data_IF_014344649885
#
_entry.id   IF_014344649885
#
_cell.length_a   1.000
_cell.length_b   1.000
_cell.length_c   1.000
_cell.angle_alpha   90.00
_cell.angle_beta   90.00
_cell.angle_gamma   90.00
#
_symmetry.space_group_name_H-M   'P 1'
#
loop_
_entity.id
_entity.type
_entity.pdbx_description
1 polymer ?
#
# COMPACT_ATOMS: atom_id res chain seq x y z
N UNK A 1 -26.59 -1.33 -28.97
CA UNK A 1 -26.06 -1.73 -28.04
C UNK A 1 -25.03 -1.09 -27.46
N UNK A 2 -25.48 -0.92 -25.90
CA UNK A 2 -24.20 -0.09 -25.24
C UNK A 2 -23.03 -0.80 -24.87
N UNK A 3 -21.71 -0.37 -25.05
CA UNK A 3 -20.74 -1.09 -24.57
C UNK A 3 -20.76 -1.04 -22.86
N UNK A 4 -20.69 -1.70 -22.35
CA UNK A 4 -20.36 -1.73 -21.01
C UNK A 4 -19.14 -0.62 -20.99
N UNK A 5 -18.90 -0.49 -20.10
CA UNK A 5 -17.93 0.85 -19.52
C UNK A 5 -16.92 -0.47 -19.66
N UNK A 6 -15.07 -0.31 -20.81
CA UNK A 6 -14.23 -1.42 -20.50
C UNK A 6 -13.76 -1.19 -19.04
N UNK A 7 -13.97 -2.32 -18.35
CA UNK A 7 -13.35 -1.85 -17.10
C UNK A 7 -11.85 -2.18 -17.49
N UNK A 8 -10.98 -1.45 -16.90
CA UNK A 8 -9.55 -1.14 -16.62
C UNK A 8 -9.09 -2.25 -16.24
N UNK A 9 -8.22 -2.83 -17.25
CA UNK A 9 -6.73 -3.64 -16.60
C UNK A 9 -5.53 -3.28 -15.89
N UNK A 10 -5.03 -4.06 -14.70
CA UNK A 10 -3.94 -3.60 -14.09
C UNK A 10 -2.89 -2.97 -14.95
N UNK A 11 -2.61 -3.97 -16.20
CA UNK A 11 -1.84 -3.29 -17.39
C UNK A 11 -2.24 -1.81 -18.19
N UNK A 12 -3.63 -1.71 -18.20
CA UNK A 12 -3.51 -0.16 -19.07
C UNK A 12 -3.61 1.01 -17.71
N UNK A 13 -3.62 0.57 -16.43
CA UNK A 13 -3.55 1.39 -15.68
C UNK A 13 -1.92 1.65 -15.23
N UNK A 14 -1.20 0.69 -15.17
CA UNK A 14 0.50 0.67 -15.17
C UNK A 14 1.00 1.33 -16.94
N UNK A 15 0.36 1.23 -17.95
CA UNK A 15 0.69 1.76 -18.82
C UNK A 15 0.67 3.60 -18.99
N UNK A 16 -0.48 3.58 -18.21
CA UNK A 16 -0.90 5.17 -18.06
C UNK A 16 -0.03 5.92 -17.14
N UNK A 17 0.25 4.89 -16.16
CA UNK A 17 1.44 6.07 -14.85
C UNK A 17 2.86 5.85 -15.32
N UNK A 18 3.32 5.23 -16.01
CA UNK A 18 4.70 4.77 -16.54
C UNK A 18 4.91 5.85 -17.40
N UNK A 19 3.80 6.23 -18.63
CA UNK A 19 4.15 6.96 -19.63
C UNK A 19 3.83 8.16 -19.13
N UNK A 20 3.07 8.57 -18.08
CA UNK A 20 3.15 9.51 -17.23
C UNK A 20 4.94 10.38 -16.62
N UNK A 21 5.14 9.27 -16.57
CA UNK A 21 6.75 9.58 -15.89
C UNK A 21 6.00 9.46 -14.16
N UNK A 22 4.92 8.92 -13.45
CA UNK A 22 4.75 8.79 -12.26
C UNK A 22 5.18 7.54 -11.54
N UNK A 23 6.06 7.40 -10.43
CA UNK A 23 6.26 6.59 -9.94
C UNK A 23 5.28 6.11 -8.79
N UNK A 24 4.94 4.93 -8.83
CA UNK A 24 3.69 3.92 -8.82
C UNK A 24 4.33 2.56 -7.63
N UNK A 25 3.59 2.72 -7.32
CA UNK A 25 3.97 0.98 -6.63
C UNK A 25 2.45 -0.13 -6.16
N UNK A 26 2.28 -1.47 -6.12
CA UNK A 26 1.66 -1.89 -5.43
C UNK A 26 1.66 -2.47 -4.06
N UNK A 27 0.63 -2.26 -3.14
CA UNK A 27 0.45 -1.76 -1.71
C UNK A 27 -0.81 -2.63 -1.34
N UNK A 28 -0.71 -2.87 0.03
CA UNK A 28 -2.07 -3.29 0.87
C UNK A 28 -2.11 -4.83 1.07
N UNK A 29 -3.47 -4.86 0.10
CA UNK A 29 -3.88 -6.45 -0.18
C UNK A 29 -2.95 -7.36 -0.94
N UNK A 30 -3.35 -6.89 -2.30
CA UNK A 30 -2.18 -7.07 -3.33
C UNK A 30 -0.81 -7.42 -3.22
N UNK A 31 -0.01 -6.69 -2.61
CA UNK A 31 1.05 -6.52 -1.77
C UNK A 31 1.27 -8.08 -0.76
N UNK A 32 0.24 -7.77 0.08
CA UNK A 32 0.43 -9.17 0.76
C UNK A 32 0.69 -10.37 0.33
N UNK A 33 -0.71 -10.03 -1.05
CA UNK A 33 -0.58 -11.47 -1.72
C UNK A 33 0.67 -11.87 -2.16
N UNK A 34 1.50 -11.05 -2.85
CA UNK A 34 2.46 -11.56 -3.41
C UNK A 34 3.67 -12.09 -1.89
N UNK A 35 3.48 -11.16 -1.02
CA UNK A 35 4.44 -11.25 0.26
C UNK A 35 3.94 -12.92 1.07
N UNK A 36 2.89 -13.77 0.58
CA UNK A 36 2.80 -14.92 1.23
C UNK A 36 1.17 -15.13 1.93
N UNK A 37 0.46 -13.78 2.07
CA UNK A 37 -0.62 -13.95 2.38
C UNK A 37 -1.70 -14.50 1.85
N UNK A 38 -2.77 -15.42 1.87
CA UNK A 38 -3.39 -16.02 1.14
C UNK A 38 -5.01 -15.75 0.88
N UNK A 39 -5.44 -14.91 1.28
CA UNK A 39 -6.72 -14.20 1.24
C UNK A 39 -7.04 -13.60 -0.19
N UNK A 40 -7.89 -13.78 -1.34
CA UNK A 40 -8.66 -13.80 -1.95
C UNK A 40 -8.51 -12.16 -2.37
N UNK A 41 -7.66 -11.62 -3.63
CA UNK A 41 -7.59 -10.12 -3.43
C UNK A 41 -9.34 -9.56 -4.48
N UNK A 42 -9.96 -8.67 -3.83
CA UNK A 42 -11.05 -7.58 -4.17
C UNK A 42 -10.55 -6.58 -5.31
N UNK A 43 -9.70 -6.54 -5.12
CA UNK A 43 -9.39 -4.58 -5.48
C UNK A 43 -7.73 -4.17 -4.96
N UNK A 44 -7.10 -4.17 -6.31
CA UNK A 44 -5.40 -3.67 -6.22
C UNK A 44 -5.56 -1.92 -5.63
N UNK A 45 -4.90 -1.55 -4.67
CA UNK A 45 -4.60 -0.82 -4.20
C UNK A 45 -3.16 -0.52 -4.49
N UNK A 46 -3.21 0.71 -5.42
CA UNK A 46 -1.69 1.57 -5.75
C UNK A 46 -1.46 2.69 -4.97
N UNK A 47 -0.23 2.95 -4.78
CA UNK A 47 0.31 4.19 -3.59
C UNK A 47 1.36 4.91 -5.32
N UNK A 48 1.06 6.02 -5.55
CA UNK A 48 1.66 7.00 -5.54
C UNK A 48 2.48 8.42 -4.93
N UNK A 49 3.67 8.87 -4.98
CA UNK A 49 3.82 9.79 -4.35
C UNK A 49 2.83 11.07 -4.15
N UNK A 50 2.75 11.82 -2.55
CA UNK A 50 1.33 12.78 -2.33
C UNK A 50 1.77 14.11 -3.24
N UNK A 51 2.35 14.45 -4.02
CA UNK A 51 2.41 15.28 -4.73
C UNK A 51 2.07 15.00 -6.37
N UNK A 52 1.77 13.79 -6.31
CA UNK A 52 1.18 13.31 -7.49
C UNK A 52 -0.23 13.15 -7.96
N UNK A 53 -1.31 13.39 -6.56
CA UNK A 53 -2.52 12.91 -6.64
C UNK A 53 -3.39 13.77 -7.99
N UNK A 54 -3.22 15.38 -8.03
CA UNK A 54 -3.66 15.96 -9.28
C UNK A 54 -3.57 15.00 -10.51
N UNK A 55 -2.39 15.00 -11.22
CA UNK A 55 -2.06 14.53 -12.49
C UNK A 55 -2.57 13.31 -12.40
N UNK A 56 -2.64 12.65 -11.28
CA UNK A 56 -3.08 11.27 -11.53
C UNK A 56 -4.27 11.61 -11.64
N UNK A 57 -5.06 12.32 -10.93
CA UNK A 57 -7.18 12.35 -11.00
C UNK A 57 -7.23 12.87 -12.34
N UNK A 58 -6.28 13.56 -13.24
CA UNK A 58 -6.22 13.96 -14.60
C UNK A 58 -5.69 13.35 -15.79
N UNK A 59 -4.95 11.89 -15.46
CA UNK A 59 -4.61 10.45 -15.90
C UNK A 59 -6.31 10.06 -16.15
N UNK A 60 -6.49 9.88 -15.04
CA UNK A 60 -8.23 8.94 -15.34
C UNK A 60 -9.61 9.73 -14.67
N UNK A 61 -10.13 10.86 -15.87
CA UNK A 61 -10.88 11.67 -16.34
C UNK A 61 -12.25 11.02 -15.55
N UNK A 62 -12.35 9.40 -15.83
CA UNK A 62 -13.04 8.44 -15.81
C UNK A 62 -13.59 8.17 -14.08
N UNK A 63 -12.70 8.37 -13.17
CA UNK A 63 -12.68 8.24 -11.96
C UNK A 63 -13.08 8.83 -11.28
N UNK A 64 -13.40 8.71 -9.85
CA UNK A 64 -14.10 9.10 -8.15
C UNK A 64 -12.99 9.40 -7.60
N UNK A 65 -12.68 11.11 -7.50
CA UNK A 65 -11.50 11.73 -6.93
C UNK A 65 -12.03 11.96 -5.51
N UNK A 66 -11.26 11.19 -4.32
CA UNK A 66 -11.91 11.73 -3.06
C UNK A 66 -10.68 12.98 -2.65
N UNK A 67 -11.17 13.73 -2.16
CA UNK A 67 -10.03 15.07 -1.71
C UNK A 67 -9.83 14.94 -0.59
N UNK A 68 -8.49 15.30 0.27
CA UNK A 68 -8.47 16.08 1.03
C UNK A 68 -9.17 17.38 1.72
N UNK A 69 -8.94 17.54 2.78
CA UNK A 69 -9.59 19.30 3.29
C UNK A 69 -8.56 20.04 2.54
N UNK A 70 -7.83 20.14 2.09
CA UNK A 70 -7.16 21.03 1.58
C UNK A 70 -7.70 21.13 -0.24
N UNK A 71 -8.24 20.28 -0.29
CA UNK A 71 -8.95 20.10 -1.46
C UNK A 71 -8.04 19.43 -2.44
N UNK A 72 -6.74 18.90 -2.30
CA UNK A 72 -5.56 17.92 -3.07
C UNK A 72 -6.75 16.61 -3.37
N UNK A 73 -6.15 15.79 -4.53
CA UNK A 73 -6.71 14.50 -4.37
C UNK A 73 -6.11 13.89 -3.57
N UNK A 74 -6.84 12.91 -2.86
CA UNK A 74 -6.46 11.78 -2.13
C UNK A 74 -6.40 10.65 -2.48
N UNK A 75 -7.77 9.87 -3.21
CA UNK A 75 -7.52 8.64 -3.87
C UNK A 75 -8.55 9.19 -5.21
N UNK A 76 -7.93 8.52 -5.97
CA UNK A 76 -8.66 8.46 -7.33
C UNK A 76 -9.45 6.49 -7.71
N UNK A 77 -10.64 6.57 -7.43
CA UNK A 77 -11.28 5.45 -7.13
C UNK A 77 -12.13 4.81 -8.51
N UNK A 78 -11.48 3.68 -9.59
CA UNK A 78 -11.34 2.87 -10.41
C UNK A 78 -11.87 1.58 -9.88
N UNK A 79 -13.10 1.10 -11.03
CA UNK A 79 -13.70 -0.27 -10.58
C UNK A 79 -12.40 -1.08 -10.37
N UNK A 80 -12.40 -1.81 -9.39
CA UNK A 80 -11.09 -2.67 -8.78
C UNK A 80 -9.84 -2.20 -8.25
N UNK A 81 -9.78 -0.77 -8.72
CA UNK A 81 -8.54 -0.05 -8.30
C UNK A 81 -8.82 1.41 -7.53
N UNK A 82 -7.86 0.91 -5.91
CA UNK A 82 -7.80 2.79 -5.89
C UNK A 82 -6.12 2.97 -5.74
N UNK A 83 -6.39 4.16 -6.70
CA UNK A 83 -4.79 4.83 -6.41
C UNK A 83 -4.74 6.21 -5.37
N UNK A 84 -3.99 5.64 -4.83
CA UNK A 84 -3.57 6.65 -3.22
C UNK A 84 -2.43 7.63 -3.64
N UNK A 85 -2.57 8.97 -3.40
CA UNK A 85 -1.61 9.77 -3.37
C UNK A 85 -0.92 10.33 -2.02
N UNK A 86 -0.23 9.18 -1.54
CA UNK A 86 0.41 9.03 0.07
C UNK A 86 -0.68 8.71 1.02
N UNK A 87 -0.52 7.86 1.35
CA UNK A 87 -0.98 8.01 2.98
C UNK A 87 -1.37 8.59 4.08
N UNK A 88 -2.60 8.91 4.08
CA UNK A 88 -2.91 9.82 5.47
C UNK A 88 -3.83 9.20 6.10
N UNK A 89 -3.85 8.46 7.46
CA UNK A 89 -4.96 8.07 7.77
C UNK A 89 -5.20 8.56 8.82
N UNK A 90 -6.24 9.02 9.42
CA UNK A 90 -6.14 9.60 11.18
C UNK A 90 -6.67 8.01 12.03
N UNK A 91 -6.18 7.67 12.80
CA UNK A 91 -6.81 6.59 13.75
C UNK A 91 -6.52 6.94 15.03
N UNK A 92 -8.01 7.11 15.81
CA UNK A 92 -8.36 7.78 16.98
C UNK A 92 -7.38 9.14 16.87
N UNK A 93 -6.47 9.42 18.02
CA UNK A 93 -5.83 11.10 17.96
C UNK A 93 -4.39 11.04 17.26
N UNK A 94 -4.16 9.98 16.66
CA UNK A 94 -2.92 9.97 15.99
C UNK A 94 -2.90 9.78 14.38
N UNK A 95 -2.19 10.74 13.81
CA UNK A 95 -2.34 11.00 11.96
C UNK A 95 -1.24 10.03 11.51
N UNK A 96 -1.58 8.88 11.08
CA UNK A 96 -0.34 8.41 10.00
C UNK A 96 -0.52 8.92 8.98
N UNK A 97 0.79 8.76 8.44
CA UNK A 97 1.28 9.23 7.24
C UNK A 97 2.10 8.32 6.89
N UNK A 98 2.44 8.02 5.52
CA UNK A 98 3.54 7.68 4.78
C UNK A 98 3.26 7.84 3.13
N UNK A 99 4.50 8.70 2.65
CA UNK A 99 4.89 9.09 1.14
C UNK A 99 5.48 8.00 0.84
N UNK A 100 5.41 7.97 -0.61
CA UNK A 100 6.73 7.39 -1.86
C UNK A 100 7.90 8.07 -1.28
N UNK A 101 8.84 7.93 -1.01
CA UNK A 101 9.72 8.22 -0.57
C UNK A 101 10.82 7.72 -1.66
N UNK A 102 12.11 7.92 -1.58
CA UNK A 102 13.27 7.64 -1.98
C UNK A 102 13.80 6.32 -1.80
N UNK A 103 13.46 6.28 -0.43
CA UNK A 103 13.89 5.51 0.59
C UNK A 103 13.06 3.68 -0.34
N UNK A 104 11.96 4.34 0.18
CA UNK A 104 10.91 3.33 -0.65
C UNK A 104 10.88 3.19 -2.13
N UNK A 105 10.76 3.97 -2.79
CA UNK A 105 11.29 3.54 -4.50
C UNK A 105 12.31 2.71 -4.48
N UNK A 106 13.82 3.31 -3.79
CA UNK A 106 14.81 2.42 -4.25
C UNK A 106 14.89 0.67 -3.83
N UNK A 107 14.06 0.81 -3.02
CA UNK A 107 13.16 -1.27 -2.25
C UNK A 107 11.95 -1.25 -3.06
N UNK A 108 12.13 -0.91 -3.75
CA UNK A 108 10.77 -1.35 -5.14
C UNK A 108 11.32 -2.64 -5.31
N UNK A 109 10.18 -3.81 -5.49
CA UNK A 109 10.26 -5.39 -5.98
C UNK A 109 8.91 -5.18 -7.71
N UNK A 110 9.66 -5.82 -7.99
CA UNK A 110 9.21 -6.19 -9.36
C UNK A 110 8.47 -7.83 -9.11
N UNK A 111 6.90 -7.74 -9.25
CA UNK A 111 6.36 -8.77 -9.25
C UNK A 111 5.25 -9.17 -10.04
N UNK A 112 4.85 -10.09 -10.76
CA UNK A 112 3.73 -10.45 -11.56
C UNK A 112 2.35 -10.28 -10.49
N UNK A 113 1.54 -9.85 -11.02
CA UNK A 113 0.46 -9.43 -10.73
C UNK A 113 -0.64 -9.87 -11.63
N UNK A 114 -1.74 -10.71 -11.47
CA UNK A 114 -2.82 -10.71 -12.56
C UNK A 114 -1.97 -11.13 -14.30
N UNK A 115 -1.26 -11.34 -14.19
CA UNK A 115 -0.27 -11.43 -15.61
C UNK A 115 0.68 -10.14 -15.62
N UNK A 116 0.99 -9.32 -14.84
CA UNK A 116 1.20 -8.06 -15.52
C UNK A 116 2.67 -8.13 -14.29
N UNK A 117 3.88 -7.47 -15.01
CA UNK A 117 4.93 -7.32 -13.69
C UNK A 117 5.13 -6.17 -13.59
N UNK A 118 4.58 -5.68 -12.03
CA UNK A 118 4.54 -4.37 -11.62
C UNK A 118 5.04 -4.20 -10.40
N UNK A 119 5.38 -2.55 -9.99
CA UNK A 119 6.81 -2.30 -9.18
C UNK A 119 5.25 -2.60 -7.69
N UNK A 120 6.00 -3.46 -6.47
CA UNK A 120 5.29 -3.40 -5.57
C UNK A 120 5.98 -3.08 -4.49
N UNK A 121 5.33 -2.03 -3.19
CA UNK A 121 6.58 -1.76 -1.90
C UNK A 121 7.27 -2.49 -1.32
N UNK A 122 8.02 -2.54 -0.52
CA UNK A 122 9.27 -3.48 0.28
C UNK A 122 8.36 -3.89 1.03
N UNK A 123 8.31 -5.32 1.29
CA UNK A 123 7.29 -5.84 2.31
C UNK A 123 7.25 -5.41 4.24
N UNK A 124 8.43 -4.54 4.41
CA UNK A 124 9.00 -3.78 5.36
C UNK A 124 7.47 -2.68 5.79
N UNK A 125 7.19 -2.08 4.65
CA UNK A 125 6.06 -0.53 4.65
C UNK A 125 4.92 -1.66 4.29
N UNK A 126 4.16 -2.87 3.46
CA UNK A 126 3.31 -2.87 3.65
C UNK A 126 3.14 -3.54 4.98
N UNK A 127 4.35 -4.64 5.69
CA UNK A 127 3.65 -4.65 7.16
C UNK A 127 3.69 -3.68 8.15
N UNK A 128 4.32 -2.75 8.09
CA UNK A 128 4.39 -1.71 8.96
C UNK A 128 2.90 -1.24 8.91
N UNK A 129 2.36 -0.98 7.79
CA UNK A 129 0.91 -0.05 7.15
C UNK A 129 -0.39 -1.23 7.97
N UNK A 130 0.15 -2.08 7.49
CA UNK A 130 -1.15 -3.43 8.04
C UNK A 130 -0.90 -3.46 9.42
N UNK A 131 0.10 -3.46 10.26
CA UNK A 131 0.74 -3.82 11.69
C UNK A 131 -0.40 -2.70 12.65
N UNK A 132 0.00 -1.01 12.07
CA UNK A 132 -0.92 0.19 12.38
C UNK A 132 -2.20 0.04 12.27
N UNK A 133 -2.57 0.05 11.10
CA UNK A 133 -4.08 0.00 10.88
C UNK A 133 -4.61 -1.00 11.52
N UNK A 134 -4.24 -2.61 11.71
CA UNK A 134 -5.07 -3.48 12.51
C UNK A 134 -6.14 -3.43 12.49
N UNK A 135 -6.99 -3.13 11.24
CA UNK A 135 -8.14 -3.46 10.62
C UNK A 135 -8.66 -4.78 10.60
N UNK A 136 -9.75 -4.89 11.50
CA UNK A 136 -10.06 -6.59 11.59
C UNK A 136 -11.73 -6.61 10.73
N UNK A 137 -12.44 -7.70 10.60
CA UNK A 137 -13.53 -8.53 10.15
C UNK A 137 -14.78 -7.93 10.25
N UNK A 138 -14.69 -6.88 11.65
CA UNK A 138 -15.78 -6.12 11.92
C UNK A 138 -15.75 -4.81 11.07
N UNK A 139 -14.90 -4.64 9.80
CA UNK A 139 -14.61 -3.30 8.99
C UNK A 139 -14.71 -4.30 7.72
N UNK A 140 -14.90 -5.50 7.76
CA UNK A 140 -13.90 -6.30 5.92
C UNK A 140 -12.84 -6.33 5.84
N UNK A 141 -12.41 -6.01 6.70
CA UNK A 141 -10.17 -6.00 6.97
C UNK A 141 -9.68 -7.44 7.64
N UNK A 142 -8.43 -7.68 7.15
CA UNK A 142 -7.98 -8.59 7.99
C UNK A 142 -6.47 -8.28 7.69
N UNK A 143 -6.01 -7.19 8.54
CA UNK A 143 -4.87 -6.58 8.50
C UNK A 143 -3.72 -7.26 9.32
N UNK A 144 -4.41 -7.76 10.36
CA UNK A 144 -3.04 -8.59 11.38
C UNK A 144 -2.75 -9.92 10.98
N UNK A 145 -3.97 -10.61 10.19
CA UNK A 145 -4.01 -12.28 9.57
C UNK A 145 -3.10 -11.70 8.44
N UNK A 146 -3.06 -10.83 7.83
CA UNK A 146 -2.14 -10.58 6.44
C UNK A 146 -0.54 -10.66 6.79
N UNK A 147 -0.70 -9.76 8.17
CA UNK A 147 1.07 -9.34 8.99
C UNK A 147 1.39 -10.75 9.25
N UNK A 148 0.33 -11.57 9.86
CA UNK A 148 1.04 -12.97 10.48
C UNK A 148 1.39 -13.81 9.14
N UNK A 149 0.43 -13.98 8.22
CA UNK A 149 0.99 -14.93 7.26
C UNK A 149 2.55 -14.16 6.31
N UNK A 150 2.22 -12.82 6.44
CA UNK A 150 3.34 -12.38 5.19
C UNK A 150 5.25 -12.67 6.15
N UNK A 151 4.61 -12.61 7.59
CA UNK A 151 5.79 -12.64 8.42
C UNK A 151 6.75 -14.19 8.59
N UNK A 152 5.40 -14.55 8.40
CA UNK A 152 5.68 -16.38 8.35
C UNK A 152 6.33 -17.16 6.92
N UNK A 153 6.02 -16.16 6.25
CA UNK A 153 6.77 -16.61 4.39
C UNK A 153 7.88 -15.89 4.43
N UNK A 154 8.39 -14.95 4.95
CA UNK A 154 8.96 -14.06 4.58
C UNK A 154 10.60 -14.66 5.44
N UNK A 155 11.62 -14.69 4.85
CA UNK A 155 12.40 -15.41 5.80
C UNK A 155 13.62 -14.32 6.41
N UNK A 156 13.41 -13.33 5.87
CA UNK A 156 14.24 -12.10 6.29
C UNK A 156 13.51 -11.00 6.13
N UNK A 157 13.63 -9.88 7.20
CA UNK A 157 13.67 -8.69 6.92
C UNK A 157 13.98 -7.66 7.37
N UNK A 158 14.58 -6.57 6.72
CA UNK A 158 15.09 -5.47 6.98
C UNK A 158 14.60 -4.86 7.86
N UNK A 159 14.89 -5.24 9.49
CA UNK A 159 14.69 -4.98 11.01
C UNK A 159 15.13 -3.33 11.28
N UNK A 160 16.11 -3.07 10.29
CA UNK A 160 16.91 -1.69 10.66
C UNK A 160 15.90 -0.55 9.69
N UNK A 161 15.82 -1.03 8.44
CA UNK A 161 14.42 -0.06 7.42
C UNK A 161 13.16 -0.30 8.51
N UNK A 162 12.96 -0.83 8.50
CA UNK A 162 11.55 -1.05 9.60
C UNK A 162 11.64 -0.23 10.87
N UNK A 163 12.65 -0.26 11.73
CA UNK A 163 12.24 0.84 12.34
C UNK A 163 12.44 2.30 12.19
N UNK A 164 13.59 2.88 11.33
CA UNK A 164 13.81 4.14 10.63
C UNK A 164 12.23 4.39 9.90
N UNK A 165 11.69 3.55 9.07
CA UNK A 165 10.08 3.92 8.82
C UNK A 165 9.39 3.90 9.63
N UNK A 166 9.00 3.45 10.89
CA UNK A 166 8.39 3.22 12.10
C UNK A 166 8.33 4.63 12.56
N UNK A 167 9.82 5.15 12.80
CA UNK A 167 10.10 6.41 13.38
C UNK A 167 9.85 7.92 12.86
N UNK A 168 9.86 7.06 11.18
CA UNK A 168 9.47 8.60 10.15
C UNK A 168 8.07 8.53 9.64
N UNK A 169 7.39 8.01 9.66
CA UNK A 169 5.96 7.70 9.32
C UNK A 169 4.69 8.41 10.28
N UNK A 170 5.45 9.15 10.67
CA UNK A 170 4.42 9.94 12.02
C UNK A 170 3.53 9.43 12.49
N UNK A 171 3.44 8.01 13.00
CA UNK A 171 2.48 7.76 13.94
C UNK A 171 2.69 7.59 15.32
N UNK A 172 3.86 8.41 15.22
CA UNK A 172 4.38 8.09 16.94
C UNK A 172 3.99 7.18 17.86
N UNK A 173 3.42 6.70 18.71
CA UNK A 173 3.02 5.67 19.90
C UNK A 173 2.75 4.50 18.99
N UNK A 174 1.88 4.70 17.90
CA UNK A 174 1.39 3.30 17.36
C UNK A 174 2.41 2.73 16.26
N UNK A 175 3.39 3.34 16.19
CA UNK A 175 4.07 2.56 15.14
C UNK A 175 5.10 1.89 16.05
N UNK A 176 5.16 2.23 16.96
CA UNK A 176 6.43 1.66 18.66
C UNK A 176 5.18 0.37 18.49
N UNK A 177 4.68 0.64 19.15
CA UNK A 177 3.88 -0.35 19.33
C UNK A 177 3.36 -1.37 17.92
N UNK A 178 3.18 -1.26 17.20
CA UNK A 178 3.64 -2.29 15.96
C UNK A 178 4.85 -2.27 15.88
N UNK A 179 5.66 -2.31 15.75
CA UNK A 179 7.21 -2.56 16.16
C UNK A 179 7.22 -3.58 17.26
N UNK A 180 6.24 -3.53 17.97
CA UNK A 180 6.83 -4.42 19.75
C UNK A 180 6.02 -5.73 19.29
N UNK A 181 5.01 -5.72 18.54
CA UNK A 181 4.26 -6.74 18.00
C UNK A 181 4.91 -7.38 17.11
N UNK A 182 5.41 -7.07 16.12
CA UNK A 182 6.31 -7.46 14.76
C UNK A 182 7.50 -8.37 15.21
N UNK A 183 7.86 -7.48 16.39
CA UNK A 183 9.28 -8.42 17.19
C UNK A 183 8.97 -9.85 18.15
N UNK A 184 7.46 -10.09 18.04
CA UNK A 184 6.93 -11.02 18.81
C UNK A 184 6.61 -12.18 17.80
N UNK A 185 6.54 -12.06 16.57
CA UNK A 185 6.10 -12.44 15.46
C UNK A 185 7.47 -13.22 14.88
N UNK A 186 8.49 -12.49 15.22
CA UNK A 186 9.68 -13.15 14.30
C UNK A 186 10.03 -14.42 14.83
N UNK A 187 10.38 -15.66 13.95
CA UNK A 187 10.86 -16.53 14.62
C UNK A 187 12.16 -16.90 15.26
N UNK A 188 11.82 -17.57 16.02
CA UNK A 188 12.98 -18.21 17.25
C UNK A 188 14.79 -18.32 16.69
N UNK A 189 15.47 -17.95 16.29
CA UNK A 189 16.17 -17.79 15.83
C UNK A 189 17.20 -16.92 14.96
N UNK A 190 16.99 -16.05 14.42
CA UNK A 190 17.57 -14.87 13.71
C UNK A 190 17.78 -13.69 14.57
N UNK A 191 19.20 -13.59 15.32
CA UNK A 191 19.98 -12.35 16.26
C UNK A 191 20.94 -11.99 15.97
#
# INVERSE_FOLDING_TARGET
MSKSPDTLTLGEVARRLDRAGIAWAVFAGAAAGVYGATRPLTDVDILVPAAEGERVADLFPEAQVKRRRDGAAQIVQLPGFDLVAGLATRHADATFTMDMDDQMVARLRRHEIAGVIVPVIPPEDNILIKAIWRRGPEVGKHDWDDVQEMMAHLPELDWAYLRWRADTCGAGQQAQQALALLKKLRPAGNV
#
